data_IF_698656623426
#
_entry.id   IF_698656623426
#
_cell.length_a   1.000
_cell.length_b   1.000
_cell.length_c   1.000
_cell.angle_alpha   90.00
_cell.angle_beta   90.00
_cell.angle_gamma   90.00
#
_symmetry.space_group_name_H-M   'P 1'
#
loop_
_entity.id
_entity.type
_entity.pdbx_description
1 polymer ?
#
# COMPACT_ATOMS: atom_id res chain seq x y z
N UNK A 1 -12.09 -10.59 -8.69
CA UNK A 1 -11.16 -11.60 -9.24
C UNK A 1 -9.78 -10.78 -8.33
N UNK A 2 -8.81 -11.99 -7.66
CA UNK A 2 -7.58 -11.45 -7.21
C UNK A 2 -6.41 -12.26 -7.65
N UNK A 3 -5.20 -11.48 -7.67
CA UNK A 3 -3.76 -12.58 -7.63
C UNK A 3 -3.49 -13.72 -7.05
N UNK A 4 -2.94 -14.93 -7.49
CA UNK A 4 -2.80 -15.88 -6.21
C UNK A 4 -2.23 -15.86 -5.26
N UNK A 5 -1.26 -14.50 -5.02
CA UNK A 5 -0.81 -14.08 -3.78
C UNK A 5 -1.69 -13.09 -2.93
N UNK A 6 -1.99 -12.53 -3.34
CA UNK A 6 -3.30 -11.62 -2.55
C UNK A 6 -3.61 -12.56 -1.34
N UNK A 7 -3.78 -11.85 -0.04
CA UNK A 7 -4.18 -12.19 1.02
C UNK A 7 -5.81 -12.13 1.03
N UNK A 8 -6.11 -13.28 1.55
CA UNK A 8 -8.17 -13.20 1.64
C UNK A 8 -8.34 -13.29 3.02
N UNK A 9 -9.35 -13.00 3.52
CA UNK A 9 -9.73 -13.56 4.82
C UNK A 9 -10.46 -14.83 4.92
N UNK A 10 -9.94 -15.58 4.86
CA UNK A 10 -10.45 -17.59 4.58
C UNK A 10 -10.37 -18.05 5.82
N UNK A 11 -11.46 -18.69 6.53
CA UNK A 11 -11.89 -19.35 7.57
C UNK A 11 -11.33 -18.71 8.94
N UNK A 12 -11.63 -17.24 8.48
CA UNK A 12 -11.25 -16.04 9.57
C UNK A 12 -9.82 -15.98 9.58
N UNK A 13 -8.90 -16.75 8.94
CA UNK A 13 -7.77 -16.35 8.71
C UNK A 13 -7.16 -15.49 7.63
N UNK A 14 -5.96 -14.91 7.22
CA UNK A 14 -5.43 -13.94 5.96
C UNK A 14 -4.74 -15.79 5.32
N UNK A 15 -5.11 -16.05 4.52
CA UNK A 15 -4.21 -16.73 3.74
C UNK A 15 -4.42 -16.30 2.26
N UNK A 16 -3.49 -16.57 1.49
CA UNK A 16 -2.77 -16.11 -0.12
C UNK A 16 -4.14 -16.99 -1.26
N UNK A 17 -4.72 -16.10 -1.88
CA UNK A 17 -6.01 -16.87 -2.56
C UNK A 17 -5.72 -17.99 -3.20
N UNK A 18 -4.07 -18.28 -3.40
CA UNK A 18 -3.87 -20.03 -3.90
C UNK A 18 -4.29 -20.90 -3.15
N UNK A 19 -4.34 -20.79 -1.78
CA UNK A 19 -4.39 -21.95 -0.65
C UNK A 19 -6.57 -21.97 -0.88
N UNK A 20 -6.88 -21.34 -1.39
CA UNK A 20 -8.36 -21.33 -1.28
C UNK A 20 -9.38 -22.82 -1.99
N UNK A 21 -10.31 -22.94 -1.03
CA UNK A 21 -10.90 -24.07 -2.01
C UNK A 21 -11.82 -24.27 -1.79
N UNK A 22 -12.81 -24.91 -3.00
CA UNK A 22 -14.37 -25.14 -3.11
C UNK A 22 -14.72 -25.53 -1.18
N UNK A 23 -15.96 -24.94 -1.10
CA UNK A 23 -16.05 -25.17 0.49
C UNK A 23 -15.76 -24.16 1.68
N UNK A 24 -14.32 -23.63 1.37
CA UNK A 24 -13.98 -22.31 2.60
C UNK A 24 -14.40 -21.38 2.64
N UNK A 25 -14.61 -20.75 3.43
CA UNK A 25 -15.39 -19.30 3.70
C UNK A 25 -14.65 -18.74 3.53
N UNK A 26 -14.99 -17.32 2.49
CA UNK A 26 -14.91 -15.94 3.00
C UNK A 26 -15.54 -14.87 3.34
N UNK A 27 -14.82 -14.39 4.00
CA UNK A 27 -15.23 -13.14 5.27
C UNK A 27 -15.96 -12.04 4.08
N UNK A 28 -17.61 -12.14 4.44
CA UNK A 28 -17.60 -11.14 3.85
C UNK A 28 -17.87 -9.49 4.12
N UNK A 29 -17.85 -8.81 3.54
CA UNK A 29 -18.07 -7.38 3.57
C UNK A 29 -19.12 -6.50 3.41
N UNK A 30 -20.27 -7.39 3.32
CA UNK A 30 -21.49 -6.71 3.19
C UNK A 30 -22.45 -7.01 4.60
N UNK A 31 -23.10 -5.83 4.94
CA UNK A 31 -24.02 -6.16 5.64
C UNK A 31 -24.48 -7.73 5.95
N UNK A 32 -25.02 -7.90 4.44
CA UNK A 32 -26.07 -9.37 3.93
C UNK A 32 -25.71 -10.27 4.48
N UNK A 33 -24.08 -10.82 5.22
CA UNK A 33 -23.92 -11.79 5.27
C UNK A 33 -22.66 -11.70 6.00
N UNK A 34 -21.91 -12.62 6.97
CA UNK A 34 -20.64 -12.74 7.72
C UNK A 34 -19.54 -13.19 6.69
N UNK A 35 -20.06 -14.63 5.58
CA UNK A 35 -19.35 -14.52 4.99
C UNK A 35 -20.09 -15.58 4.12
N UNK A 36 -19.20 -15.73 2.89
CA UNK A 36 -19.80 -16.41 1.96
C UNK A 36 -18.75 -18.04 1.54
N UNK A 37 -19.67 -19.27 0.75
CA UNK A 37 -19.04 -20.27 0.73
C UNK A 37 -18.35 -19.92 -0.63
N UNK A 38 -17.03 -21.00 -1.00
CA UNK A 38 -16.53 -20.70 -2.55
C UNK A 38 -17.27 -22.41 -2.85
N UNK A 39 -17.86 -21.48 -4.20
CA UNK A 39 -18.89 -22.44 -5.01
C UNK A 39 -17.88 -22.84 -5.86
N UNK A 40 -17.15 -21.91 -6.70
CA UNK A 40 -15.89 -22.35 -7.50
C UNK A 40 -15.07 -21.75 -7.56
N UNK A 41 -13.72 -22.11 -8.37
CA UNK A 41 -12.53 -21.11 -8.46
C UNK A 41 -12.08 -21.38 -9.88
N UNK A 42 -11.72 -20.44 -10.53
CA UNK A 42 -11.58 -20.00 -11.82
C UNK A 42 -10.05 -19.19 -11.97
N UNK A 43 -9.64 -19.57 -13.12
CA UNK A 43 -8.46 -18.44 -13.73
C UNK A 43 -8.53 -17.51 -14.54
N UNK A 44 -8.33 -16.20 -14.60
CA UNK A 44 -8.43 -15.44 -15.76
C UNK A 44 -6.74 -14.38 -15.57
N UNK A 45 -6.77 -13.68 -16.57
CA UNK A 45 -5.68 -12.77 -16.41
C UNK A 45 -6.04 -11.26 -17.18
N UNK A 46 -5.82 -10.47 -16.55
CA UNK A 46 -6.28 -8.58 -16.73
C UNK A 46 -5.58 -8.30 -16.11
N UNK A 47 -6.11 -6.73 -15.81
CA UNK A 47 -4.93 -5.71 -15.25
C UNK A 47 -5.32 -5.87 -13.33
N UNK A 48 -3.96 -5.22 -12.78
CA UNK A 48 -3.99 -5.44 -11.90
C UNK A 48 -4.34 -3.93 -11.19
N UNK A 49 -5.19 -3.90 -10.11
CA UNK A 49 -5.40 -2.64 -9.40
C UNK A 49 -5.21 -2.98 -7.45
N UNK A 50 -4.36 -2.11 -7.01
CA UNK A 50 -3.67 -2.77 -5.56
C UNK A 50 -3.69 -1.49 -4.64
N UNK A 51 -5.28 -0.93 -4.23
CA UNK A 51 -4.74 -0.03 -3.48
C UNK A 51 -4.63 0.54 -2.17
N UNK A 52 -3.84 0.92 -1.28
CA UNK A 52 -3.23 0.33 -0.15
C UNK A 52 -4.28 1.67 0.77
N UNK A 53 -4.79 1.25 1.92
CA UNK A 53 -5.69 1.79 3.03
C UNK A 53 -5.22 2.06 4.33
N UNK A 54 -5.19 2.78 5.33
CA UNK A 54 -4.84 3.19 6.44
C UNK A 54 -5.33 2.01 7.46
N UNK A 55 -6.05 0.77 7.29
CA UNK A 55 -6.30 -0.27 7.79
C UNK A 55 -5.32 -1.40 7.44
N UNK A 56 -4.70 -1.21 6.20
CA UNK A 56 -4.26 -2.65 6.05
C UNK A 56 -5.31 -3.21 5.28
N UNK A 57 -6.83 -3.11 4.99
CA UNK A 57 -7.90 -4.21 4.80
C UNK A 57 -8.12 -3.46 3.15
N UNK A 58 -9.03 -3.67 2.53
CA UNK A 58 -9.52 -3.76 1.77
C UNK A 58 -10.89 -4.67 0.95
N UNK A 59 -12.04 -3.95 0.91
CA UNK A 59 -13.29 -4.29 0.42
C UNK A 59 -13.14 -4.91 -1.38
N UNK A 60 -12.30 -6.02 -1.61
CA UNK A 60 -12.58 -6.39 -3.00
C UNK A 60 -13.77 -7.28 -3.37
N UNK A 61 -14.37 -6.92 -4.84
CA UNK A 61 -15.31 -7.14 -5.67
C UNK A 61 -14.64 -7.31 -6.46
N UNK A 62 -15.92 -8.26 -7.80
CA UNK A 62 -15.71 -7.48 -8.72
C UNK A 62 -16.98 -6.43 -9.43
N UNK A 63 -17.11 -6.26 -10.03
CA UNK A 63 -17.72 -5.52 -11.02
C UNK A 63 -19.16 -5.82 -10.38
N UNK A 64 -19.84 -7.26 -10.68
CA UNK A 64 -20.77 -7.31 -9.86
C UNK A 64 -21.21 -8.54 -8.71
N UNK A 65 -19.81 -8.36 -8.00
CA UNK A 65 -19.82 -9.69 -6.61
C UNK A 65 -20.02 -8.54 -5.20
N UNK A 66 -20.26 -9.34 -4.41
CA UNK A 66 -20.69 -8.68 -3.18
C UNK A 66 -19.02 -8.47 -2.40
N UNK A 67 -18.56 -7.46 -2.20
CA UNK A 67 -17.27 -7.45 -1.59
C UNK A 67 -16.98 -8.48 -0.65
N UNK A 68 -15.60 -8.92 -0.31
CA UNK A 68 -15.06 -9.96 0.28
C UNK A 68 -14.15 -8.75 1.08
N UNK A 69 -13.45 -9.47 2.39
CA UNK A 69 -12.37 -8.71 3.21
C UNK A 69 -10.92 -9.67 2.82
N UNK A 70 -10.55 -8.72 2.24
CA UNK A 70 -8.50 -8.68 1.94
C UNK A 70 -7.64 -7.79 2.13
N UNK A 71 -6.52 -8.05 2.33
CA UNK A 71 -5.47 -7.08 3.00
C UNK A 71 -5.04 -6.87 1.50
N UNK A 72 -4.72 -5.44 2.03
CA UNK A 72 -3.85 -4.29 0.43
C UNK A 72 -2.44 -4.88 0.28
N UNK A 73 -2.26 -5.70 1.11
CA UNK A 73 -0.82 -6.25 1.32
C UNK A 73 -1.08 -7.77 0.40
N UNK A 74 0.04 -8.23 -0.53
CA UNK A 74 -0.07 -9.74 -0.71
C UNK A 74 0.95 -10.21 0.22
N UNK A 75 0.99 -11.71 0.22
CA UNK A 75 1.79 -12.49 1.74
C UNK A 75 2.87 -12.24 1.58
N UNK A 76 3.81 -11.22 1.01
CA UNK A 76 5.52 -11.13 1.50
C UNK A 76 5.20 -9.58 2.28
N UNK A 77 3.93 -8.84 2.44
CA UNK A 77 3.77 -7.18 3.21
C UNK A 77 2.94 -7.41 3.92
N UNK A 78 1.57 -8.52 3.87
CA UNK A 78 0.64 -8.43 4.64
C UNK A 78 0.78 -8.16 6.16
N UNK A 79 1.27 -9.09 6.53
CA UNK A 79 2.15 -9.44 8.12
C UNK A 79 2.41 -8.08 8.53
N UNK A 80 3.00 -7.10 7.66
CA UNK A 80 3.56 -5.93 8.11
C UNK A 80 2.46 -4.66 7.72
N UNK A 81 1.47 -4.92 7.41
CA UNK A 81 0.39 -3.80 6.63
C UNK A 81 -1.04 -4.03 7.75
N UNK A 82 -0.76 -5.49 8.34
CA UNK A 82 -2.20 -5.77 9.32
C UNK A 82 -1.52 -5.27 10.46
N UNK A 83 -0.41 -5.39 10.78
CA UNK A 83 0.45 -4.70 12.19
C UNK A 83 -0.03 -3.50 12.19
N UNK A 84 0.35 -3.04 13.70
CA UNK A 84 0.55 -1.52 14.18
C UNK A 84 1.66 -0.80 13.77
N UNK A 85 2.47 -1.68 12.99
CA UNK A 85 3.92 -0.73 12.69
C UNK A 85 3.31 0.41 11.80
N UNK A 86 2.98 0.53 10.42
CA UNK A 86 2.81 1.30 9.61
C UNK A 86 2.05 2.45 10.33
N UNK A 87 1.53 2.42 11.01
CA UNK A 87 0.45 3.57 11.52
C UNK A 87 1.80 4.11 12.66
N UNK A 88 2.93 3.44 12.77
CA UNK A 88 3.80 4.54 13.72
C UNK A 88 5.11 4.75 12.99
N UNK A 89 5.08 5.02 11.56
CA UNK A 89 6.30 5.39 10.62
C UNK A 89 6.01 6.41 10.17
N UNK A 90 6.92 7.37 10.30
CA UNK A 90 7.08 8.87 9.38
C UNK A 90 6.80 8.86 7.93
N UNK A 91 7.09 7.96 7.43
CA UNK A 91 6.03 7.88 6.35
C UNK A 91 4.89 7.86 5.65
N UNK A 92 4.06 6.83 6.91
CA UNK A 92 2.76 6.66 6.97
C UNK A 92 2.13 8.02 7.02
N UNK A 93 2.95 8.74 8.36
CA UNK A 93 2.15 10.10 8.94
C UNK A 93 2.34 10.70 7.66
N UNK A 94 3.17 11.18 7.05
CA UNK A 94 2.89 11.69 5.73
C UNK A 94 2.31 11.86 4.91
N UNK A 95 2.14 10.28 4.46
CA UNK A 95 1.04 10.34 3.33
C UNK A 95 -0.18 10.60 3.92
N UNK A 96 -0.77 10.19 5.34
CA UNK A 96 -1.54 10.62 5.53
C UNK A 96 -2.48 11.98 5.38
N UNK A 97 -1.05 12.47 6.14
CA UNK A 97 -1.44 14.29 6.05
C UNK A 97 -1.29 14.94 4.48
N UNK A 98 -0.48 14.10 3.50
CA UNK A 98 -0.62 14.51 2.14
C UNK A 98 -0.60 13.47 1.12
N UNK A 99 -2.03 13.24 1.00
CA UNK A 99 -1.92 11.73 0.01
C UNK A 99 -2.02 11.85 -1.32
N UNK A 100 -2.06 13.15 -1.86
CA UNK A 100 -1.94 13.68 -3.35
C UNK A 100 -0.65 14.11 -3.42
N UNK A 101 0.64 13.92 -2.37
CA UNK A 101 1.93 14.30 -2.53
C UNK A 101 2.14 12.97 -2.66
N UNK A 102 2.00 12.11 -1.72
CA UNK A 102 2.78 10.90 -1.41
C UNK A 102 1.95 10.00 -2.50
N UNK A 103 1.23 10.18 -3.17
CA UNK A 103 1.31 9.26 -4.41
C UNK A 103 1.66 9.76 -5.36
N UNK A 104 2.32 11.18 -5.79
CA UNK A 104 3.26 12.03 -7.09
C UNK A 104 4.63 11.17 -6.84
N UNK A 105 5.01 11.20 -5.23
CA UNK A 105 6.15 10.75 -4.63
C UNK A 105 6.85 9.49 -5.51
N UNK A 106 5.32 8.68 -5.27
CA UNK A 106 5.22 7.38 -5.58
C UNK A 106 5.46 6.70 -7.20
N UNK A 107 4.47 7.43 -7.91
CA UNK A 107 4.67 6.85 -8.98
C UNK A 107 6.18 8.24 -9.84
N UNK A 108 6.37 8.97 -9.71
CA UNK A 108 7.08 10.06 -9.85
C UNK A 108 8.86 9.26 -9.89
N UNK A 109 8.98 9.03 -8.49
CA UNK A 109 10.45 8.55 -7.93
C UNK A 109 10.49 7.70 -7.71
N UNK A 110 9.23 7.03 -6.95
CA UNK A 110 9.68 5.24 -5.83
C UNK A 110 9.09 3.74 -6.90
N UNK A 111 8.37 4.65 -7.87
CA UNK A 111 7.62 3.14 -8.42
C UNK A 111 9.02 2.14 -10.08
N UNK A 112 10.06 3.10 -10.25
CA UNK A 112 10.70 2.78 -10.79
C UNK A 112 11.78 2.09 -9.86
N UNK A 113 12.18 2.70 -8.64
CA UNK A 113 12.75 1.85 -7.66
C UNK A 113 12.52 0.39 -7.32
N UNK A 114 11.56 0.63 -6.96
CA UNK A 114 10.46 -0.71 -6.53
C UNK A 114 10.61 -1.56 -6.98
N UNK A 115 10.21 -1.53 -8.85
CA UNK A 115 10.40 -2.49 -9.75
C UNK A 115 11.40 -3.07 -9.65
N UNK A 116 12.66 -2.59 -9.46
CA UNK A 116 13.89 -3.24 -9.41
C UNK A 116 14.07 -3.84 -7.86
N UNK A 117 13.69 -3.17 -6.85
CA UNK A 117 14.27 -3.40 -5.41
C UNK A 117 13.35 -4.59 -4.97
N UNK A 118 12.27 -4.92 -5.31
CA UNK A 118 11.04 -5.51 -4.29
C UNK A 118 11.16 -7.07 -4.78
N UNK A 119 12.30 -7.46 -5.66
CA UNK A 119 12.18 -8.91 -5.89
C UNK A 119 13.76 -9.49 -4.33
N UNK A 120 14.31 -8.27 -4.48
CA UNK A 120 15.37 -8.28 -3.52
C UNK A 120 14.82 -8.37 -1.82
N UNK A 121 13.89 -6.93 -1.68
CA UNK A 121 13.52 -7.02 -0.62
C UNK A 121 12.66 -8.27 0.11
N UNK A 122 11.81 -8.95 -0.75
CA UNK A 122 10.98 -10.29 -0.30
C UNK A 122 12.56 -10.83 0.19
N UNK A 123 13.36 -11.32 -0.59
CA UNK A 123 14.52 -12.76 -0.59
C UNK A 123 15.15 -11.98 0.93
N UNK A 124 15.21 -11.09 1.26
CA UNK A 124 16.38 -10.09 1.74
C UNK A 124 15.46 -10.10 3.54
N UNK A 125 14.13 -9.93 3.52
CA UNK A 125 12.83 -9.74 4.86
C UNK A 125 12.68 -11.52 5.42
N UNK A 126 12.86 -12.26 4.40
CA UNK A 126 12.66 -14.36 4.63
C UNK A 126 13.93 -14.07 4.75
N UNK A 127 15.64 -13.94 4.64
CA UNK A 127 16.71 -14.52 5.21
C UNK A 127 17.41 -13.93 6.43
N UNK A 128 16.78 -12.56 7.22
CA UNK A 128 16.77 -11.88 8.26
C UNK A 128 16.16 -12.15 8.79
N UNK A 129 16.68 -11.97 10.62
CA UNK A 129 16.23 -12.20 11.44
C UNK A 129 15.46 -11.31 12.13
N UNK A 130 14.64 -11.25 13.12
CA UNK A 130 13.80 -10.06 12.97
C UNK A 130 14.11 -8.62 13.34
N UNK A 131 15.32 -8.68 14.73
CA UNK A 131 15.92 -7.37 15.16
C UNK A 131 16.73 -6.98 14.20
N UNK A 132 17.16 -7.26 13.07
CA UNK A 132 17.82 -6.75 11.76
C UNK A 132 16.73 -6.45 10.54
N UNK A 133 15.98 -7.25 10.32
CA UNK A 133 14.85 -6.54 9.73
C UNK A 133 13.76 -5.45 10.05
N UNK A 134 13.42 -5.38 11.67
CA UNK A 134 12.62 -4.20 12.24
C UNK A 134 14.06 -2.77 11.91
N UNK A 135 15.07 -2.96 12.07
CA UNK A 135 16.24 -1.79 12.09
C UNK A 135 16.21 -1.46 10.43
N UNK A 136 16.28 -2.37 9.52
CA UNK A 136 16.18 -2.30 8.17
C UNK A 136 14.97 -1.26 7.86
N UNK A 137 13.54 -1.48 8.15
CA UNK A 137 12.67 -1.51 8.34
C UNK A 137 12.05 0.33 8.73
N UNK A 138 12.91 0.60 10.09
CA UNK A 138 12.93 1.51 10.28
C UNK A 138 13.71 2.43 9.96
N UNK A 139 15.06 2.26 9.26
CA UNK A 139 16.16 3.36 8.29
C UNK A 139 15.51 3.52 7.23
N UNK A 140 14.81 2.81 6.56
CA UNK A 140 13.98 2.77 5.08
C UNK A 140 12.52 3.51 5.61
N UNK A 141 12.00 3.57 6.34
CA UNK A 141 10.82 4.75 6.95
C UNK A 141 11.85 6.09 7.01
N UNK A 142 12.67 6.24 7.58
CA UNK A 142 13.65 7.33 7.78
C UNK A 142 13.88 7.97 5.98
N UNK A 143 14.20 7.45 5.42
CA UNK A 143 14.87 7.47 4.24
C UNK A 143 13.54 7.90 3.26
N UNK A 144 12.91 7.49 3.18
CA UNK A 144 11.11 8.03 2.49
C UNK A 144 10.67 8.70 2.83
N UNK A 145 10.75 9.16 4.05
CA UNK A 145 10.01 10.10 4.65
C UNK A 145 10.99 11.71 4.52
N UNK A 146 12.33 11.21 4.69
CA UNK A 146 13.20 12.80 4.06
C UNK A 146 13.07 12.68 2.11
N UNK A 147 12.80 11.65 1.43
CA UNK A 147 12.67 11.62 0.41
C UNK A 147 11.57 12.48 -0.05
N UNK A 148 10.43 12.19 0.35
CA UNK A 148 9.19 12.60 0.22
C UNK A 148 9.41 14.16 0.56
N UNK A 149 10.08 14.76 1.37
CA UNK A 149 9.87 15.86 2.18
C UNK A 149 11.02 17.00 1.06
N UNK A 150 12.11 16.27 0.87
CA UNK A 150 12.68 17.04 -0.50
C UNK A 150 11.91 16.89 -1.91
N UNK A 151 11.40 15.73 -2.17
CA UNK A 151 10.44 15.81 -3.19
C UNK A 151 9.56 16.91 -3.19
N UNK A 152 8.91 16.83 -2.12
CA UNK A 152 7.28 17.78 -2.19
C UNK A 152 7.91 19.62 -1.98
N UNK A 153 9.60 19.64 -1.25
CA UNK A 153 9.83 20.80 -0.96
C UNK A 153 10.42 20.79 -2.73
N UNK A 154 10.95 20.17 -3.81
CA UNK A 154 11.15 20.74 -4.92
C UNK A 154 9.92 21.39 -5.93
N UNK A 155 9.21 20.57 -5.71
CA UNK A 155 7.43 21.38 -6.34
C UNK A 155 7.40 22.29 -5.71
N UNK A 156 7.46 23.11 -4.34
CA UNK A 156 7.15 24.27 -4.09
C UNK A 156 8.06 25.03 -4.40
N UNK A 157 9.69 24.53 -4.28
CA UNK A 157 10.32 26.20 -4.53
C UNK A 157 10.19 26.38 -5.80
N UNK A 158 9.96 26.02 -7.02
CA UNK A 158 9.12 27.34 -8.10
C UNK A 158 8.16 28.45 -7.58
N UNK A 159 7.26 27.52 -6.98
CA UNK A 159 5.98 28.97 -6.41
C UNK A 159 6.29 29.66 -4.60
N UNK A 160 7.36 29.41 -4.04
CA UNK A 160 8.27 30.00 -3.19
C UNK A 160 9.16 31.14 -3.36
N UNK A 161 9.65 30.78 -4.76
CA UNK A 161 10.16 32.12 -5.58
C UNK A 161 9.26 32.92 -6.56
N UNK A 162 8.27 32.45 -7.12
CA UNK A 162 7.08 33.75 -7.70
C UNK A 162 6.34 34.38 -6.52
N UNK A 163 6.59 34.45 -5.20
CA UNK A 163 5.79 35.26 -4.22
C UNK A 163 6.55 35.91 -4.03
N UNK A 164 8.02 36.24 -3.86
CA UNK A 164 8.20 37.46 -3.70
C UNK A 164 8.60 38.28 -5.05
N UNK A 165 8.65 37.40 -6.17
CA UNK A 165 8.84 38.47 -7.45
C UNK A 165 7.43 38.68 -7.38
N UNK A 166 6.30 38.37 -7.38
CA UNK A 166 5.52 38.89 -7.63
C UNK A 166 4.88 40.35 -6.23
N UNK A 167 5.37 40.02 -5.21
CA UNK A 167 5.66 41.32 -4.15
C UNK A 167 6.12 42.37 -5.00
N UNK A 168 7.33 41.99 -5.45
CA UNK A 168 8.27 43.09 -5.73
C UNK A 168 7.54 43.77 -6.72
N UNK A 169 6.83 43.19 -7.93
CA UNK A 169 6.34 43.80 -9.02
C UNK A 169 5.35 44.50 -8.67
N UNK A 170 4.68 44.48 -7.53
CA UNK A 170 3.73 45.42 -6.51
C UNK A 170 4.08 46.85 -6.03
N UNK A 171 5.03 46.74 -5.08
CA UNK A 171 5.92 47.80 -4.86
C UNK A 171 7.22 48.61 -5.88
N UNK A 172 6.43 48.57 -6.99
CA UNK A 172 7.34 48.93 -8.14
C UNK A 172 6.20 49.83 -9.05
N UNK A 173 5.32 49.65 -8.53
CA UNK A 173 4.26 50.79 -8.73
C UNK A 173 3.78 51.49 -7.80
#
# INVERSE_FOLDING_TARGET
>A
EVTPDHMLLLNGVFAPARTARVGALLSAGAPTADAYAIAAISHRRGGITNPLTDTGTILAADASGDPIVAATGNEWLADVLLSAHPRRTLSYALARAFPANAQAYYDEALEALFDVALPHLAVLKAALPLPLTTLFLAAADVALGVGFSVFSLGRFAPLALAAPLAAMHRAAK
#
